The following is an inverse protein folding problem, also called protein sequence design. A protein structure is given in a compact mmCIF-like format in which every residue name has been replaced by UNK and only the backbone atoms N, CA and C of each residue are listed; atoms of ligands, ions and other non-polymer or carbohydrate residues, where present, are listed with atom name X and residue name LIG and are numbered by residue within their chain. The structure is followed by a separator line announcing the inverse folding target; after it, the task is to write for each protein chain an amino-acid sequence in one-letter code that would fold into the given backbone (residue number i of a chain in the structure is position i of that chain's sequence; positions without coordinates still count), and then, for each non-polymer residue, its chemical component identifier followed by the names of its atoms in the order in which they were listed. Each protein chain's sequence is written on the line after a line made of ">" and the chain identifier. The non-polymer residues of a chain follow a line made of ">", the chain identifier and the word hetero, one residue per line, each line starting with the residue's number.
data_IF_524040706866
#
_entry.id   IF_524040706866
#
_cell.length_a   1.000
_cell.length_b   1.000
_cell.length_c   1.000
_cell.angle_alpha   90.00
_cell.angle_beta   90.00
_cell.angle_gamma   90.00
#
_symmetry.space_group_name_H-M   'P 1'
#
loop_
_entity.id
_entity.type
_entity.pdbx_description
1 polymer ?
#
# COMPACT_ATOMS: atom_id res chain seq x y z
N UNK A 1 2.02 14.94 35.16
CA UNK A 1 3.30 14.33 34.57
C UNK A 1 2.17 13.08 33.32
N UNK A 2 1.31 12.61 33.46
CA UNK A 2 0.28 12.44 33.01
C UNK A 2 -0.49 13.21 31.31
N UNK A 3 -0.08 14.30 31.63
CA UNK A 3 -0.98 15.14 30.55
C UNK A 3 0.22 15.60 29.70
N UNK A 4 1.49 16.00 30.17
CA UNK A 4 2.57 16.15 28.80
C UNK A 4 2.66 15.39 27.81
N UNK A 5 2.25 13.84 28.45
CA UNK A 5 2.91 12.58 27.25
C UNK A 5 1.83 12.76 26.42
N UNK A 6 0.18 12.80 26.68
CA UNK A 6 -0.65 13.27 25.47
C UNK A 6 -0.39 14.01 24.79
N UNK A 7 -0.10 15.51 25.13
CA UNK A 7 0.07 16.36 24.30
C UNK A 7 1.58 15.96 23.09
N UNK A 8 2.33 15.77 23.69
CA UNK A 8 3.46 15.09 22.99
C UNK A 8 3.11 14.18 21.92
N UNK A 9 2.23 13.06 22.00
CA UNK A 9 1.55 12.45 21.48
C UNK A 9 1.10 12.64 20.12
N UNK A 10 0.36 13.24 20.76
CA UNK A 10 -0.88 14.05 20.14
C UNK A 10 0.11 15.42 18.73
N UNK A 11 1.38 15.86 19.05
CA UNK A 11 1.77 16.57 18.18
C UNK A 11 3.04 15.57 17.56
N UNK A 12 3.45 14.79 18.15
CA UNK A 12 3.88 13.82 17.21
C UNK A 12 3.10 12.56 16.13
N UNK A 13 2.01 12.74 16.33
CA UNK A 13 0.81 12.21 15.10
C UNK A 13 0.68 13.26 14.25
N UNK A 14 0.48 14.40 14.89
CA UNK A 14 0.57 15.89 14.02
C UNK A 14 1.31 15.96 12.86
N UNK A 15 2.75 15.89 13.55
CA UNK A 15 4.14 16.12 12.44
C UNK A 15 4.23 14.50 11.46
N UNK A 16 3.97 13.58 12.38
CA UNK A 16 3.87 12.46 11.20
C UNK A 16 2.61 11.99 10.12
N UNK A 17 2.02 12.93 10.04
CA UNK A 17 0.78 13.26 9.13
C UNK A 17 1.47 13.67 7.39
N UNK A 18 2.45 14.63 7.99
CA UNK A 18 3.13 15.02 6.83
C UNK A 18 4.29 14.46 6.14
N UNK A 19 3.70 13.95 4.59
CA UNK A 19 4.44 13.41 3.83
C UNK A 19 5.63 13.78 3.53
N UNK A 20 6.98 13.51 4.13
CA UNK A 20 8.27 14.02 3.91
C UNK A 20 9.11 13.57 2.54
N UNK A 21 8.87 12.82 1.98
CA UNK A 21 9.15 12.35 0.64
C UNK A 21 8.45 11.30 -0.28
N UNK A 22 8.44 11.07 -1.29
CA UNK A 22 7.96 10.39 -2.57
C UNK A 22 7.85 8.96 -1.87
N UNK A 23 8.83 8.60 -0.79
CA UNK A 23 8.82 7.41 -0.50
C UNK A 23 8.44 6.74 1.05
N UNK A 24 8.02 8.28 1.47
CA UNK A 24 8.02 8.10 3.26
C UNK A 24 6.88 7.41 3.32
N UNK A 25 7.28 6.33 4.31
CA UNK A 25 5.87 4.97 4.86
C UNK A 25 5.86 5.33 5.69
N UNK A 26 5.94 6.55 6.40
CA UNK A 26 5.88 6.25 8.22
C UNK A 26 4.24 6.43 8.88
N UNK A 27 3.75 6.81 7.50
CA UNK A 27 2.21 6.21 7.86
C UNK A 27 1.57 4.83 7.45
N UNK A 28 2.28 4.29 7.65
CA UNK A 28 2.02 2.66 6.97
C UNK A 28 2.81 1.71 8.23
N UNK A 29 1.83 0.89 8.46
CA UNK A 29 3.04 -0.29 9.59
C UNK A 29 3.80 -0.87 9.12
N UNK A 30 4.73 -0.62 10.10
CA UNK A 30 6.04 -1.52 9.41
C UNK A 30 6.30 -2.72 9.27
N UNK A 31 5.12 -3.43 9.93
CA UNK A 31 4.85 -4.95 9.53
C UNK A 31 5.25 -5.09 7.90
N UNK A 32 4.04 -4.24 7.49
CA UNK A 32 4.20 -3.92 5.59
C UNK A 32 4.93 -3.75 4.99
N UNK A 33 5.80 -2.62 5.41
CA UNK A 33 7.07 -1.99 4.69
C UNK A 33 8.32 -2.75 4.65
N UNK A 34 8.27 -3.38 5.46
CA UNK A 34 9.58 -4.36 6.06
C UNK A 34 9.59 -5.76 5.13
N UNK A 35 8.34 -6.20 4.75
CA UNK A 35 8.04 -7.35 3.73
C UNK A 35 8.73 -7.06 2.46
N UNK A 36 9.75 -8.20 2.03
CA UNK A 36 9.63 -7.85 0.48
C UNK A 36 8.92 -7.63 -0.15
N UNK A 37 8.78 -6.76 -1.49
CA UNK A 37 8.15 -6.63 -2.67
C UNK A 37 8.52 -7.88 -3.78
N UNK A 38 7.71 -9.20 -3.71
CA UNK A 38 7.63 -10.15 -4.26
C UNK A 38 6.67 -10.68 -4.67
N UNK A 39 6.07 -11.14 -5.60
CA UNK A 39 5.02 -12.28 -5.15
C UNK A 39 4.51 -13.17 -4.63
N UNK A 40 3.95 -13.66 -4.18
CA UNK A 40 3.86 -15.31 -3.94
C UNK A 40 3.77 -16.29 -4.82
N UNK A 41 4.74 -17.55 -4.89
CA UNK A 41 4.96 -18.17 -5.60
C UNK A 41 3.41 -19.05 -5.98
N UNK A 42 2.84 -19.23 -6.96
CA UNK A 42 2.01 -19.35 -7.38
C UNK A 42 1.40 -21.32 -7.65
N UNK A 43 0.91 -21.92 -7.39
CA UNK A 43 0.66 -23.37 -8.00
C UNK A 43 -0.05 -23.41 -9.57
N UNK A 44 0.74 -23.99 -10.15
CA UNK A 44 0.17 -24.21 -12.11
C UNK A 44 -1.08 -25.23 -11.87
N UNK A 45 -0.64 -25.98 -11.04
CA UNK A 45 -2.14 -26.80 -11.08
C UNK A 45 -3.40 -26.26 -10.58
N UNK A 46 -2.90 -25.31 -9.54
CA UNK A 46 -4.49 -24.70 -8.87
C UNK A 46 -4.82 -23.63 -10.21
N UNK A 47 -4.27 -22.90 -10.51
CA UNK A 47 -4.22 -21.73 -11.53
C UNK A 47 -4.73 -21.93 -12.92
N UNK A 48 -4.60 -23.43 -13.40
CA UNK A 48 -5.14 -24.42 -14.46
C UNK A 48 -6.32 -24.56 -13.75
N UNK A 49 -7.14 -24.83 -13.04
CA UNK A 49 -8.58 -25.16 -12.54
C UNK A 49 -9.41 -24.17 -12.26
N UNK A 50 -8.93 -22.73 -12.28
CA UNK A 50 -9.58 -21.60 -12.44
C UNK A 50 -10.62 -21.21 -13.84
N UNK A 51 -11.42 -20.98 -13.37
CA UNK A 51 -12.25 -20.70 -14.98
C UNK A 51 -11.97 -19.14 -15.11
N UNK A 52 -11.89 -19.15 -16.43
CA UNK A 52 -10.88 -17.40 -16.36
C UNK A 52 -12.00 -16.89 -17.61
N UNK A 53 -13.00 -17.97 -17.57
CA UNK A 53 -14.47 -16.42 -17.73
C UNK A 53 -14.78 -15.45 -17.12
N UNK A 54 -14.53 -16.17 -15.67
CA UNK A 54 -15.10 -14.97 -14.82
C UNK A 54 -14.32 -13.75 -14.16
N UNK A 55 -13.19 -13.42 -15.20
CA UNK A 55 -12.06 -12.22 -15.41
C UNK A 55 -12.46 -11.53 -16.66
N UNK A 56 -13.99 -12.43 -17.59
CA UNK A 56 -14.11 -11.06 -18.88
C UNK A 56 -14.57 -10.07 -18.57
N UNK A 57 -14.07 -9.13 -19.04
CA UNK A 57 -13.84 -7.43 -18.94
C UNK A 57 -13.61 -7.16 -18.18
N UNK A 58 -12.53 -7.80 -16.75
CA UNK A 58 -11.36 -7.27 -16.16
C UNK A 58 -10.37 -6.01 -16.64
N UNK A 59 -9.91 -5.69 -17.91
CA UNK A 59 -9.24 -5.25 -18.33
C UNK A 59 -9.54 -3.72 -18.21
N UNK A 60 -8.95 -2.84 -17.68
CA UNK A 60 -9.30 -1.82 -17.50
C UNK A 60 -8.19 -0.45 -17.21
N UNK A 61 -8.21 0.31 -18.09
CA UNK A 61 -6.84 1.23 -17.93
C UNK A 61 -7.95 2.73 -18.45
N UNK A 62 -7.40 3.68 -16.99
CA UNK A 62 -7.83 5.26 -17.08
C UNK A 62 -7.94 5.92 -18.65
N UNK A 63 -8.56 6.51 -19.68
CA UNK A 63 -8.40 7.15 -20.44
C UNK A 63 -7.62 8.20 -20.16
N UNK A 64 -8.01 8.77 -19.34
CA UNK A 64 -7.62 10.19 -18.48
C UNK A 64 -5.87 10.04 -17.89
N UNK A 65 -5.31 9.24 -18.15
CA UNK A 65 -3.91 8.62 -17.52
C UNK A 65 -2.75 9.59 -18.46
N UNK A 66 -2.18 10.34 -18.43
CA UNK A 66 -1.39 11.34 -19.20
C UNK A 66 0.27 10.99 -18.06
N UNK A 67 1.41 10.07 -19.50
CA UNK A 67 2.06 9.96 -18.35
C UNK A 67 3.04 10.85 -18.98
N UNK A 68 3.28 11.98 -18.39
CA UNK A 68 4.47 13.16 -18.29
C UNK A 68 6.13 12.54 -18.13
N UNK A 69 6.02 11.93 -19.65
CA UNK A 69 7.31 11.38 -20.02
C UNK A 69 8.25 12.77 -19.47
#
# INVERSE_FOLDING_TARGET
>A
MFAAAAAASVLMCLLSIWQRDKRDTSNFDKEFTRQPVELTPTDKLFIMNLDQNEFAGFSYTNPEFVINV
#
